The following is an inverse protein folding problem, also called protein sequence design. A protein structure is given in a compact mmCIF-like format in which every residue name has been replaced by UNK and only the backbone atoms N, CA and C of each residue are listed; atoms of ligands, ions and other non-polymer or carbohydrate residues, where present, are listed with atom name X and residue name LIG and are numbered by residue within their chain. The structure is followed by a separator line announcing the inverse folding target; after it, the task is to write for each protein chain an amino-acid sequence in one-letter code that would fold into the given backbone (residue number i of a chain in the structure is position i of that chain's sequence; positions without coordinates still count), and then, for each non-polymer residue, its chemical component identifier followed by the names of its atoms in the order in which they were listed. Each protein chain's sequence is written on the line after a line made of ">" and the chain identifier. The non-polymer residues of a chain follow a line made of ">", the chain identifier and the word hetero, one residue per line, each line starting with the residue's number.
data_IF_507551884758
#
_entry.id   IF_507551884758
#
_cell.length_a   1.000
_cell.length_b   1.000
_cell.length_c   1.000
_cell.angle_alpha   90.00
_cell.angle_beta   90.00
_cell.angle_gamma   90.00
#
_symmetry.space_group_name_H-M   'P 1'
#
loop_
_entity.id
_entity.type
_entity.pdbx_description
1 polymer ?
#
# COMPACT_ATOMS: atom_id res chain seq x y z
N UNK A 1 -27.00 -54.64 16.43
CA UNK A 1 -26.70 -54.85 14.62
C UNK A 1 -26.57 -53.51 14.18
N UNK A 2 -25.27 -53.06 13.69
CA UNK A 2 -24.62 -51.84 13.54
C UNK A 2 -25.55 -51.54 12.28
N UNK A 3 -25.30 -49.86 12.10
CA UNK A 3 -25.36 -49.04 11.16
C UNK A 3 -24.64 -49.29 10.21
N UNK A 4 -24.80 -49.86 9.12
CA UNK A 4 -23.73 -49.66 7.90
C UNK A 4 -23.82 -48.30 7.55
N UNK A 5 -22.19 -48.22 7.44
CA UNK A 5 -21.67 -46.71 6.43
C UNK A 5 -22.47 -46.51 5.21
N UNK A 6 -23.20 -45.44 4.89
CA UNK A 6 -23.40 -44.96 3.49
C UNK A 6 -22.44 -44.40 3.34
N UNK A 7 -21.16 -45.72 2.48
CA UNK A 7 -20.31 -45.24 1.19
C UNK A 7 -20.91 -44.46 -0.10
N UNK A 8 -21.00 -42.73 0.45
CA UNK A 8 -21.31 -41.87 -0.59
C UNK A 8 -20.54 -42.18 -2.26
N UNK A 9 -21.12 -42.53 -3.13
CA UNK A 9 -20.25 -43.12 -4.42
C UNK A 9 -19.72 -42.04 -5.17
N UNK A 10 -18.51 -42.23 -5.20
CA UNK A 10 -18.17 -41.64 -6.18
C UNK A 10 -19.30 -40.60 -7.31
N UNK A 11 -19.59 -39.33 -7.72
CA UNK A 11 -19.91 -39.01 -8.40
C UNK A 11 -19.71 -39.62 -10.07
N UNK A 12 -20.77 -39.95 -10.67
CA UNK A 12 -20.42 -40.65 -12.44
C UNK A 12 -18.69 -39.48 -12.67
N UNK A 13 -17.70 -40.45 -13.24
CA UNK A 13 -16.87 -39.98 -13.24
C UNK A 13 -16.77 -38.90 -14.86
N UNK A 14 -18.06 -38.66 -15.61
CA UNK A 14 -18.56 -38.27 -16.56
C UNK A 14 -18.91 -36.61 -16.22
N UNK A 15 -19.39 -36.49 -14.65
CA UNK A 15 -19.62 -35.44 -14.16
C UNK A 15 -18.13 -34.23 -13.51
N UNK A 16 -17.49 -35.60 -13.26
CA UNK A 16 -16.39 -34.63 -12.53
C UNK A 16 -15.66 -34.46 -13.59
N UNK A 17 -15.22 -35.00 -14.77
CA UNK A 17 -14.88 -34.37 -15.91
C UNK A 17 -15.20 -33.15 -16.38
N UNK A 18 -16.64 -32.58 -16.27
CA UNK A 18 -17.07 -31.65 -17.24
C UNK A 18 -16.96 -30.76 -15.69
N UNK A 19 -17.36 -30.72 -14.09
CA UNK A 19 -16.97 -30.05 -13.25
C UNK A 19 -15.61 -29.42 -13.37
N UNK A 20 -14.46 -30.24 -13.63
CA UNK A 20 -12.93 -29.90 -13.97
C UNK A 20 -12.55 -29.18 -15.00
N UNK A 21 -13.36 -29.09 -16.24
CA UNK A 21 -13.21 -28.70 -17.14
C UNK A 21 -13.99 -27.05 -17.31
N UNK A 22 -14.96 -27.23 -16.48
CA UNK A 22 -15.44 -25.79 -16.16
C UNK A 22 -14.47 -24.94 -14.88
N UNK A 23 -13.93 -25.75 -14.37
CA UNK A 23 -13.17 -24.98 -13.16
C UNK A 23 -12.00 -24.24 -14.00
N UNK A 24 -11.64 -25.34 -15.20
CA UNK A 24 -10.10 -25.10 -15.88
C UNK A 24 -10.50 -23.91 -16.56
N UNK A 25 -11.04 -23.70 -17.38
CA UNK A 25 -11.77 -22.79 -17.98
C UNK A 25 -12.07 -21.23 -17.14
N UNK A 26 -12.27 -21.39 -15.89
CA UNK A 26 -12.55 -19.95 -15.02
C UNK A 26 -11.36 -20.04 -14.28
N UNK A 27 -10.20 -20.84 -14.33
CA UNK A 27 -8.99 -20.53 -13.87
C UNK A 27 -8.02 -19.87 -15.02
N UNK A 28 -8.11 -20.73 -16.14
CA UNK A 28 -7.57 -19.92 -17.70
C UNK A 28 -8.02 -18.37 -17.51
N UNK A 29 -8.90 -17.78 -17.22
CA UNK A 29 -9.77 -16.34 -17.24
C UNK A 29 -9.49 -15.66 -16.46
N UNK A 30 -9.57 -15.92 -14.93
CA UNK A 30 -8.36 -15.43 -13.64
C UNK A 30 -6.79 -15.54 -13.55
N UNK A 31 -6.38 -16.61 -14.44
CA UNK A 31 -5.13 -16.66 -14.30
C UNK A 31 -4.02 -15.76 -15.27
N UNK A 32 -4.42 -14.58 -15.35
CA UNK A 32 -3.92 -13.30 -16.19
C UNK A 32 -4.02 -12.36 -15.59
N UNK A 33 -3.64 -12.50 -13.65
CA UNK A 33 -3.44 -11.71 -12.91
C UNK A 33 -1.46 -10.58 -13.69
N UNK A 34 -1.99 -9.07 -14.21
CA UNK A 34 -0.89 -8.35 -14.86
C UNK A 34 0.73 -8.81 -14.18
N UNK A 35 1.15 -9.24 -15.29
CA UNK A 35 2.26 -9.07 -16.26
C UNK A 35 2.29 -9.66 -17.49
N UNK A 36 2.33 -8.78 -18.10
CA UNK A 36 2.94 -8.34 -19.47
C UNK A 36 4.32 -8.33 -20.06
N UNK A 37 4.53 -9.39 -21.02
CA UNK A 37 5.83 -9.28 -21.51
C UNK A 37 5.88 -8.04 -22.50
N UNK A 38 6.73 -7.27 -22.10
CA UNK A 38 7.28 -5.84 -22.62
C UNK A 38 8.09 -6.07 -23.76
N UNK A 39 8.05 -6.37 -24.80
CA UNK A 39 8.92 -6.14 -26.31
C UNK A 39 8.98 -4.61 -26.24
N UNK A 40 10.58 -4.86 -26.96
CA UNK A 40 11.29 -3.94 -27.10
C UNK A 40 11.23 -3.22 -28.34
N UNK A 41 10.89 -2.29 -28.79
CA UNK A 41 11.19 -1.78 -30.39
C UNK A 41 11.94 -1.40 -30.96
N UNK A 42 12.68 -0.80 -30.14
CA UNK A 42 14.01 -0.34 -30.68
C UNK A 42 15.22 -1.15 -30.22
N UNK A 43 16.49 -0.54 -30.74
CA UNK A 43 17.78 -1.72 -30.42
C UNK A 43 18.59 -1.01 -29.29
N UNK A 44 18.13 0.30 -28.68
CA UNK A 44 18.91 0.90 -27.30
C UNK A 44 18.67 0.80 -26.40
N UNK A 45 19.29 -0.48 -25.12
CA UNK A 45 18.33 0.00 -23.72
C UNK A 45 18.81 1.32 -23.28
N UNK A 46 17.48 1.89 -22.88
CA UNK A 46 17.51 3.16 -21.93
C UNK A 46 17.50 2.90 -20.24
N UNK A 47 17.99 3.44 -20.03
CA UNK A 47 17.90 3.37 -18.70
C UNK A 47 16.02 3.90 -17.98
N UNK A 48 15.72 2.33 -17.16
CA UNK A 48 14.59 2.80 -16.65
C UNK A 48 14.54 4.03 -15.80
N UNK A 49 13.67 5.07 -15.87
CA UNK A 49 13.26 6.07 -14.94
C UNK A 49 12.96 5.49 -13.27
N UNK A 50 13.60 5.38 -12.63
CA UNK A 50 13.36 5.01 -10.98
C UNK A 50 12.95 6.08 -10.09
N UNK A 51 12.27 6.24 -9.26
CA UNK A 51 11.48 6.82 -8.41
C UNK A 51 12.69 7.89 -7.28
N UNK A 52 13.12 9.27 -7.89
CA UNK A 52 13.40 9.52 -6.78
C UNK A 52 12.51 10.09 -5.56
N UNK A 53 13.27 9.44 -4.20
CA UNK A 53 12.54 9.48 -3.05
C UNK A 53 12.96 11.05 -2.60
N UNK A 54 12.23 11.94 -1.73
CA UNK A 54 12.15 12.68 -1.44
C UNK A 54 13.75 13.10 -0.16
N UNK A 55 14.19 13.88 -0.01
CA UNK A 55 15.87 13.97 0.88
C UNK A 55 14.87 13.24 2.46
N UNK A 56 14.14 13.84 2.56
CA UNK A 56 13.42 13.77 3.83
C UNK A 56 12.00 12.94 3.55
N UNK A 57 12.03 11.99 4.93
CA UNK A 57 10.51 11.18 4.92
C UNK A 57 9.34 12.06 5.77
N UNK A 58 9.66 13.42 6.77
CA UNK A 58 9.02 13.54 7.20
C UNK A 58 9.12 15.56 7.03
N UNK A 59 8.04 16.21 7.20
CA UNK A 59 8.19 17.91 7.21
C UNK A 59 9.38 18.44 8.29
N UNK A 60 9.93 19.12 8.05
CA UNK A 60 11.05 19.91 9.26
C UNK A 60 10.14 20.16 10.68
N UNK A 61 10.13 20.40 11.54
CA UNK A 61 9.34 21.19 12.72
C UNK A 61 10.17 22.75 12.89
N UNK A 62 9.29 24.01 12.84
CA UNK A 62 9.37 24.91 13.04
C UNK A 62 10.36 25.09 14.10
N UNK A 63 11.50 25.71 14.12
CA UNK A 63 12.88 25.89 15.26
C UNK A 63 12.58 27.06 16.21
N UNK A 64 11.83 27.94 15.33
CA UNK A 64 11.18 29.40 16.08
C UNK A 64 9.80 29.60 16.74
N UNK A 65 9.52 28.22 17.52
CA UNK A 65 8.49 28.61 18.13
C UNK A 65 7.93 29.86 19.32
N UNK A 66 6.86 29.65 19.60
CA UNK A 66 6.32 31.50 20.37
C UNK A 66 7.50 30.68 21.99
N UNK A 67 7.60 29.67 22.65
CA UNK A 67 8.57 30.16 23.69
C UNK A 67 9.81 29.98 22.89
N UNK A 68 10.25 29.82 21.51
CA UNK A 68 11.55 29.90 21.25
C UNK A 68 12.41 31.29 21.26
N UNK A 69 10.96 32.08 20.86
CA UNK A 69 10.93 33.48 20.46
C UNK A 69 11.17 34.49 21.74
N UNK A 70 10.06 33.84 22.21
CA UNK A 70 9.81 34.56 23.78
C UNK A 70 10.16 33.52 25.09
N UNK A 71 11.38 34.15 25.44
CA UNK A 71 11.63 33.38 27.02
C UNK A 71 11.81 34.14 28.00
N UNK A 72 11.95 35.12 28.36
CA UNK A 72 11.44 36.27 29.42
C UNK A 72 10.71 37.03 29.02
N UNK A 73 10.32 37.64 30.06
CA UNK A 73 9.19 38.87 30.04
C UNK A 73 10.50 40.28 30.54
N UNK A 74 10.40 41.55 29.88
CA UNK A 74 10.87 41.98 30.73
C UNK A 74 10.13 42.78 31.69
N UNK A 75 10.87 42.92 32.86
CA UNK A 75 9.95 43.31 33.90
C UNK A 75 10.59 44.63 34.55
N UNK A 76 11.29 45.47 33.29
CA UNK A 76 12.33 46.71 34.01
C UNK A 76 10.84 47.88 34.48
N UNK A 77 11.20 48.90 35.90
CA UNK A 77 10.65 49.95 35.72
C UNK A 77 10.09 50.63 34.22
N UNK A 78 10.53 50.78 34.08
CA UNK A 78 10.50 51.75 32.46
C UNK A 78 9.40 50.53 31.28
N UNK A 79 9.55 49.81 31.45
CA UNK A 79 8.69 48.68 30.90
C UNK A 79 7.86 48.65 31.02
N UNK A 80 7.13 48.29 32.83
CA UNK A 80 6.06 48.57 33.18
C UNK A 80 4.96 49.87 32.84
N UNK A 81 5.89 50.98 33.16
CA UNK A 81 5.34 52.42 32.82
C UNK A 81 4.86 52.38 31.58
N UNK A 82 5.43 52.06 30.36
CA UNK A 82 5.43 52.62 29.19
C UNK A 82 4.04 51.59 28.59
N UNK A 83 3.78 50.81 29.08
CA UNK A 83 2.89 49.68 28.88
C UNK A 83 1.18 50.27 29.33
N UNK A 84 0.97 51.44 30.06
CA UNK A 84 0.12 51.95 30.31
C UNK A 84 -0.54 53.35 29.50
N UNK A 85 -0.01 53.33 28.13
CA UNK A 85 -0.70 54.51 27.30
C UNK A 85 -0.87 53.81 25.86
#
# INVERSE_FOLDING_TARGET
>A
MAPKAKKEAPAPPKAEAKAKALNAKKTVLKGIHRHKKKIRKSPDFRCPKALRLPRKSASRRNRLDHCAIIKFPLTTVSHEEDRGQ
#
